data_IF_116158307678
#
_entry.id   IF_116158307678
#
_cell.length_a   1.000
_cell.length_b   1.000
_cell.length_c   1.000
_cell.angle_alpha   90.00
_cell.angle_beta   90.00
_cell.angle_gamma   90.00
#
_symmetry.space_group_name_H-M   'P 1'
#
loop_
_entity.id
_entity.type
_entity.pdbx_description
1 polymer ?
#
# COMPACT_ATOMS: atom_id res chain seq x y z
N UNK A 1 -20.51 18.96 -30.93
CA UNK A 1 -19.56 18.30 -30.36
C UNK A 1 -18.42 18.64 -30.23
N UNK A 2 -17.86 19.45 -29.52
CA UNK A 2 -16.15 19.83 -29.23
C UNK A 2 -15.35 18.68 -29.02
N UNK A 3 -14.49 18.74 -29.90
CA UNK A 3 -13.29 17.51 -29.53
C UNK A 3 -12.04 18.27 -28.74
N UNK A 4 -11.69 17.44 -27.56
CA UNK A 4 -10.53 18.08 -26.85
C UNK A 4 -9.26 17.60 -27.75
N UNK A 5 -8.81 18.57 -28.13
CA UNK A 5 -7.55 18.67 -28.74
C UNK A 5 -6.24 18.21 -27.22
N UNK A 6 -5.05 17.07 -27.09
CA UNK A 6 -4.17 16.96 -26.73
C UNK A 6 -3.26 17.65 -27.05
N UNK A 7 -2.51 18.51 -26.23
CA UNK A 7 -1.21 19.31 -27.24
C UNK A 7 -0.16 19.19 -26.45
N UNK A 8 0.25 17.60 -26.53
CA UNK A 8 1.68 17.18 -26.32
C UNK A 8 2.29 16.00 -27.62
N UNK A 9 3.34 17.32 -28.27
CA UNK A 9 4.41 16.91 -29.31
C UNK A 9 5.73 16.50 -28.18
N UNK A 10 6.25 15.84 -28.02
CA UNK A 10 7.75 15.72 -27.34
C UNK A 10 8.27 15.45 -29.04
N UNK A 11 9.07 16.71 -29.17
CA UNK A 11 10.08 16.38 -30.36
C UNK A 11 11.15 15.93 -30.15
N UNK A 12 11.43 15.03 -31.01
CA UNK A 12 12.49 13.84 -31.39
C UNK A 12 12.83 12.76 -30.46
N UNK A 13 11.82 11.50 -31.17
CA UNK A 13 12.09 9.70 -31.18
C UNK A 13 11.27 9.42 -31.73
N UNK A 14 12.65 8.53 -32.82
CA UNK A 14 12.21 7.58 -33.91
C UNK A 14 10.60 7.06 -34.04
N UNK A 15 9.97 7.00 -35.30
CA UNK A 15 8.70 6.83 -35.20
C UNK A 15 8.83 5.66 -35.13
N UNK A 16 8.49 4.68 -34.12
CA UNK A 16 8.49 3.07 -33.90
C UNK A 16 7.60 2.64 -35.13
N UNK A 17 8.28 1.94 -35.75
CA UNK A 17 7.53 1.21 -37.14
C UNK A 17 6.30 0.83 -36.41
N UNK A 18 5.07 0.62 -37.39
CA UNK A 18 3.17 0.50 -36.71
C UNK A 18 3.53 -1.20 -36.08
N UNK A 19 4.49 -1.61 -36.90
CA UNK A 19 4.44 -3.40 -36.55
C UNK A 19 4.93 -3.83 -34.50
N UNK A 20 5.46 -2.52 -34.55
CA UNK A 20 6.20 -2.73 -32.83
C UNK A 20 5.22 -2.17 -32.02
N UNK A 21 5.02 -1.29 -32.09
CA UNK A 21 3.22 -0.81 -31.80
C UNK A 21 1.98 -1.94 -30.96
N UNK A 22 2.20 -2.73 -31.91
CA UNK A 22 0.91 -3.86 -31.45
C UNK A 22 1.47 -5.13 -30.59
N UNK A 23 2.39 -5.24 -30.28
CA UNK A 23 2.62 -5.79 -29.13
C UNK A 23 3.21 -5.61 -27.62
N UNK A 24 2.94 -4.23 -27.29
CA UNK A 24 3.46 -3.58 -26.71
C UNK A 24 1.82 -2.83 -25.99
N UNK A 25 1.23 -4.30 -24.82
CA UNK A 25 0.37 -3.96 -24.21
C UNK A 25 0.68 -2.81 -23.08
N UNK A 26 -0.06 -1.50 -22.92
CA UNK A 26 0.55 -0.65 -22.09
C UNK A 26 -0.31 -0.95 -20.91
N UNK A 27 -1.35 -1.55 -20.69
CA UNK A 27 -2.33 -2.08 -19.76
C UNK A 27 -1.80 -3.26 -18.82
N UNK A 28 -0.69 -3.98 -19.00
CA UNK A 28 -0.29 -5.13 -18.01
C UNK A 28 0.42 -3.92 -17.22
N UNK A 29 -0.49 -3.47 -16.39
CA UNK A 29 -0.93 -2.25 -15.13
C UNK A 29 -0.26 -4.11 -13.99
N UNK A 30 0.91 -4.18 -12.86
CA UNK A 30 0.90 -5.58 -11.96
C UNK A 30 0.02 -4.71 -10.82
N UNK A 31 -1.10 -5.25 -11.11
CA UNK A 31 -1.80 -5.68 -10.15
C UNK A 31 -1.24 -6.52 -8.47
N UNK A 32 -0.87 -5.85 -7.64
CA UNK A 32 -0.35 -6.46 -6.26
C UNK A 32 -1.86 -6.66 -5.90
N UNK A 33 -2.07 -8.01 -5.70
CA UNK A 33 -3.09 -8.41 -5.08
C UNK A 33 -2.14 -9.23 -3.57
N UNK A 34 -2.43 -8.57 -2.32
CA UNK A 34 -2.30 -9.01 -1.25
C UNK A 34 -3.41 -9.64 -0.49
N UNK A 35 -3.65 -10.93 -0.55
CA UNK A 35 -4.60 -11.89 0.21
C UNK A 35 -3.85 -12.16 1.37
N UNK A 36 -5.45 -11.44 2.07
CA UNK A 36 -4.99 -12.04 3.99
C UNK A 36 -5.89 -13.16 3.87
N UNK A 37 -4.94 -14.54 4.12
CA UNK A 37 -5.69 -15.79 4.88
C UNK A 37 -7.04 -15.47 5.47
N UNK A 38 -7.74 -16.18 5.55
CA UNK A 38 -9.01 -16.12 5.83
C UNK A 38 -9.03 -16.41 7.18
N UNK A 39 -8.49 -17.12 7.94
CA UNK A 39 -7.82 -17.44 9.38
C UNK A 39 -7.43 -15.74 9.73
N UNK A 40 -6.85 -14.59 8.94
CA UNK A 40 -6.12 -13.79 10.31
C UNK A 40 -7.45 -12.77 10.58
N UNK A 41 -7.51 -12.38 11.65
CA UNK A 41 -7.48 -10.97 12.49
C UNK A 41 -7.00 -9.96 12.02
N UNK A 42 -7.61 -8.99 11.79
CA UNK A 42 -7.01 -7.29 11.73
C UNK A 42 -7.52 -6.77 13.06
N UNK A 43 -6.65 -5.71 13.62
CA UNK A 43 -6.89 -4.74 14.52
C UNK A 43 -6.48 -3.35 14.14
N UNK A 44 -7.10 -2.44 14.09
CA UNK A 44 -6.52 -0.64 14.21
C UNK A 44 -6.66 -0.36 14.60
N UNK A 45 -5.80 0.90 14.94
CA UNK A 45 -6.02 1.58 16.32
C UNK A 45 -5.59 3.05 15.26
N UNK A 46 -6.50 4.33 15.43
CA UNK A 46 -7.34 5.32 14.58
C UNK A 46 -6.29 6.59 15.41
N UNK A 47 -5.95 7.59 15.32
CA UNK A 47 -5.92 9.05 15.91
C UNK A 47 -6.79 9.55 15.03
N UNK A 48 -7.96 10.06 15.57
CA UNK A 48 -8.42 10.78 14.55
C UNK A 48 -9.25 10.17 13.35
N UNK A 49 -9.44 10.38 12.14
CA UNK A 49 -9.61 9.76 10.94
C UNK A 49 -7.85 8.85 10.30
N UNK A 50 -6.77 9.34 10.64
CA UNK A 50 -5.73 8.35 10.47
C UNK A 50 -5.63 7.38 11.30
N UNK A 51 -5.15 6.22 10.93
CA UNK A 51 -4.99 4.67 11.14
C UNK A 51 -3.68 5.04 11.42
N UNK A 52 -3.45 4.85 12.77
CA UNK A 52 -1.69 4.87 13.19
C UNK A 52 -1.30 3.57 13.13
N UNK A 53 -1.80 2.49 13.74
CA UNK A 53 -1.27 1.13 13.89
C UNK A 53 -2.42 0.46 13.37
N UNK A 54 -1.82 -0.70 12.55
CA UNK A 54 -2.41 -1.94 11.93
C UNK A 54 -1.74 -3.37 12.49
N UNK A 55 -2.70 -4.23 13.03
CA UNK A 55 -1.94 -5.36 13.24
C UNK A 55 -3.07 -6.64 12.92
N UNK A 56 -2.02 -7.54 12.28
CA UNK A 56 -2.23 -8.98 11.10
C UNK A 56 -2.01 -9.94 12.35
N UNK A 57 -2.64 -11.13 13.00
CA UNK A 57 -2.09 -11.72 13.31
C UNK A 57 -3.25 -12.97 13.01
N UNK A 58 -2.97 -14.38 13.02
CA UNK A 58 -4.26 -15.97 13.51
C UNK A 58 -5.25 -15.31 13.96
N UNK A 59 -6.37 -15.72 13.66
CA UNK A 59 -7.81 -15.62 14.50
C UNK A 59 -7.32 -16.38 15.66
N UNK A 60 -7.84 -15.83 16.43
CA UNK A 60 -7.09 -17.13 18.49
C UNK A 60 -6.43 -16.28 18.69
N UNK A 61 -5.36 -15.83 18.24
CA UNK A 61 -4.36 -15.34 19.08
C UNK A 61 -4.52 -14.43 20.03
N UNK A 62 -4.04 -14.54 21.26
CA UNK A 62 -4.06 -13.51 22.14
C UNK A 62 -3.36 -12.38 21.75
N UNK A 63 -4.42 -11.04 22.14
CA UNK A 63 -3.51 -9.64 21.62
C UNK A 63 -1.94 -9.35 22.31
N UNK A 64 -2.26 -10.29 23.51
CA UNK A 64 -0.78 -9.86 24.37
C UNK A 64 0.74 -11.44 24.00
N UNK A 65 -0.50 -11.92 23.27
CA UNK A 65 0.61 -13.09 22.40
C UNK A 65 1.29 -12.47 21.79
N UNK A 66 2.74 -12.39 21.43
CA UNK A 66 3.87 -11.91 20.18
C UNK A 66 3.60 -12.46 18.78
N UNK A 67 3.66 -12.40 18.15
CA UNK A 67 3.50 -13.03 16.57
C UNK A 67 2.19 -12.13 15.12
N UNK A 68 2.18 -10.76 16.14
CA UNK A 68 1.24 -9.78 15.38
C UNK A 68 2.15 -9.35 14.32
N UNK A 69 1.68 -9.55 13.25
CA UNK A 69 2.60 -7.98 12.09
C UNK A 69 1.96 -7.09 12.31
N UNK A 70 3.00 -6.30 13.17
CA UNK A 70 2.81 -4.68 13.26
C UNK A 70 3.05 -3.77 11.96
N UNK A 71 1.86 -2.68 11.57
CA UNK A 71 2.53 -1.75 10.86
C UNK A 71 2.43 -0.71 11.72
N UNK A 72 3.08 0.46 11.35
CA UNK A 72 2.71 1.52 12.00
C UNK A 72 3.05 2.73 10.76
N UNK A 73 2.24 3.53 10.69
CA UNK A 73 1.83 4.43 9.98
C UNK A 73 2.30 6.15 10.33
N UNK A 74 3.30 6.94 9.52
CA UNK A 74 3.57 8.23 9.95
C UNK A 74 2.48 9.19 8.68
N UNK A 75 2.29 10.43 9.06
CA UNK A 75 1.58 10.77 8.60
C UNK A 75 1.81 12.04 8.42
N UNK A 76 1.80 12.97 7.01
CA UNK A 76 1.96 14.72 6.84
C UNK A 76 1.10 15.45 7.78
N UNK A 77 1.13 16.57 7.73
CA UNK A 77 0.57 17.48 7.79
C UNK A 77 -1.30 17.36 7.11
N UNK A 78 -1.06 17.18 5.84
CA UNK A 78 -2.40 16.83 5.07
C UNK A 78 -2.81 15.49 5.02
N UNK A 79 -2.77 14.77 6.20
CA UNK A 79 -3.16 13.66 6.52
C UNK A 79 -3.05 12.13 5.27
N UNK A 80 -1.67 12.68 4.57
CA UNK A 80 -1.26 11.51 4.00
C UNK A 80 0.28 10.62 4.49
N UNK A 81 0.05 9.10 4.07
CA UNK A 81 0.68 8.36 4.86
C UNK A 81 2.26 8.93 4.40
N UNK A 82 3.61 8.77 4.84
CA UNK A 82 4.25 9.49 4.68
C UNK A 82 5.34 8.01 4.71
N UNK A 83 5.49 7.55 6.21
CA UNK A 83 5.77 6.42 5.91
C UNK A 83 5.49 4.70 6.76
N UNK A 84 5.27 3.82 6.10
CA UNK A 84 4.80 2.59 6.80
C UNK A 84 6.42 1.70 7.44
N UNK A 85 5.99 1.49 8.24
CA UNK A 85 7.59 0.64 9.54
C UNK A 85 7.13 -0.32 9.59
N UNK A 86 7.42 -1.95 10.12
CA UNK A 86 6.44 -2.79 10.36
C UNK A 86 7.65 -3.62 10.82
N UNK A 87 6.79 -4.15 12.24
CA UNK A 87 7.87 -5.20 13.41
C UNK A 87 6.69 -6.30 13.86
N UNK A 88 7.18 -7.26 14.24
CA UNK A 88 6.59 -8.34 14.68
C UNK A 88 6.77 -8.37 16.63
N UNK A 89 5.49 -8.54 16.95
CA UNK A 89 5.05 -8.35 18.39
C UNK A 89 4.17 -8.67 18.90
N UNK A 90 3.42 -8.56 20.05
CA UNK A 90 2.15 -8.53 20.93
C UNK A 90 1.87 -7.21 20.41
N UNK A 91 0.42 -7.05 20.08
CA UNK A 91 -0.44 -5.96 20.05
C UNK A 91 -0.76 -4.87 20.72
N UNK A 92 -0.37 -5.67 22.76
CA UNK A 92 -0.44 -4.59 23.80
C UNK A 92 0.66 -3.66 23.60
N UNK A 93 2.11 -4.21 23.08
CA UNK A 93 3.01 -3.72 22.84
C UNK A 93 3.33 -3.04 21.60
N UNK A 94 2.36 -2.70 21.19
CA UNK A 94 2.53 -2.40 19.48
C UNK A 94 3.06 -0.52 19.74
N UNK A 95 2.96 0.15 20.55
CA UNK A 95 3.70 1.10 21.05
C UNK A 95 5.04 1.60 20.84
N UNK A 96 5.37 0.43 21.91
CA UNK A 96 6.71 0.42 22.69
C UNK A 96 7.39 -0.66 22.06
N UNK A 97 7.30 -1.13 20.92
CA UNK A 97 7.82 -2.55 19.77
C UNK A 97 8.90 -1.29 19.31
N UNK A 98 10.07 -1.64 18.88
CA UNK A 98 10.88 -1.48 17.37
C UNK A 98 10.67 -1.61 16.28
N UNK A 99 9.84 -0.41 15.56
CA UNK A 99 9.80 -0.52 14.01
C UNK A 99 10.85 0.15 13.25
N UNK A 100 10.60 -0.98 11.83
CA UNK A 100 12.11 -0.76 11.11
C UNK A 100 11.38 -0.81 9.72
#
# INVERSE_FOLDING_TARGET
>A
MSSITNPYTPAGEGRASEVEARVFDPKVWAVRYVEIPSNMQMRVEYSGYNALYLGYADSGLGISASGWLLQKYTYDASGRATLRQISYDSWDDRALTTYK
#
